data_IF_631744685480
#
_entry.id   IF_631744685480
#
_cell.length_a   1.000
_cell.length_b   1.000
_cell.length_c   1.000
_cell.angle_alpha   90.00
_cell.angle_beta   90.00
_cell.angle_gamma   90.00
#
_symmetry.space_group_name_H-M   'P 1'
#
loop_
_entity.id
_entity.type
_entity.pdbx_description
1 polymer ?
#
# COMPACT_ATOMS: atom_id res chain seq x y z
N UNK A 1 -16.38 3.81 -26.71
CA UNK A 1 -17.58 3.68 -26.01
C UNK A 1 -17.09 4.12 -24.64
N UNK A 2 -16.88 5.30 -24.02
CA UNK A 2 -16.65 5.24 -22.17
C UNK A 2 -17.24 4.36 -21.58
N UNK A 3 -16.90 3.86 -20.92
CA UNK A 3 -17.51 2.73 -19.92
C UNK A 3 -18.61 3.96 -19.10
N UNK A 4 -19.72 3.92 -19.03
CA UNK A 4 -20.76 4.79 -18.13
C UNK A 4 -20.27 4.15 -16.74
N UNK A 5 -19.87 3.71 -16.66
CA UNK A 5 -19.16 3.21 -14.95
C UNK A 5 -18.11 4.12 -14.80
N UNK A 6 -16.91 4.35 -15.47
CA UNK A 6 -15.95 5.04 -15.19
C UNK A 6 -16.28 6.39 -15.35
N UNK A 7 -17.08 6.97 -16.38
CA UNK A 7 -18.41 8.33 -15.97
C UNK A 7 -18.53 8.74 -14.14
N UNK A 8 -19.57 7.70 -13.93
CA UNK A 8 -19.99 7.98 -12.71
C UNK A 8 -18.90 7.92 -11.80
N UNK A 9 -17.69 7.14 -11.65
CA UNK A 9 -16.89 7.05 -10.60
C UNK A 9 -16.25 7.79 -10.95
N UNK A 10 -16.00 8.86 -11.88
CA UNK A 10 -14.79 10.35 -12.11
C UNK A 10 -15.99 11.69 -12.03
N UNK A 11 -17.43 11.68 -12.01
CA UNK A 11 -18.36 12.21 -11.74
C UNK A 11 -18.81 12.20 -10.25
N UNK A 12 -18.12 11.32 -9.42
CA UNK A 12 -18.40 11.04 -8.22
C UNK A 12 -17.29 11.67 -7.42
N UNK A 13 -15.95 11.16 -7.91
CA UNK A 13 -14.88 11.88 -7.23
C UNK A 13 -14.38 13.20 -7.66
N UNK A 14 -14.94 14.07 -8.69
CA UNK A 14 -14.87 15.54 -8.57
C UNK A 14 -16.25 16.14 -7.98
N UNK A 15 -16.75 15.77 -7.00
CA UNK A 15 -17.39 16.26 -5.99
C UNK A 15 -16.65 15.83 -4.96
N UNK A 16 -15.29 15.05 -4.54
CA UNK A 16 -14.73 15.46 -3.21
C UNK A 16 -14.37 16.94 -3.04
N UNK A 17 -14.10 16.86 -1.84
CA UNK A 17 -13.49 17.60 -1.24
C UNK A 17 -12.10 17.50 -1.66
N UNK A 18 -11.23 18.79 -1.97
CA UNK A 18 -9.45 18.65 -2.33
C UNK A 18 -8.94 17.64 -0.72
N UNK A 19 -7.79 17.04 -1.29
CA UNK A 19 -7.20 16.40 -0.03
C UNK A 19 -6.36 17.37 0.78
N UNK A 20 -6.12 18.37 0.27
CA UNK A 20 -5.38 19.26 0.37
C UNK A 20 -5.91 20.49 1.75
N UNK A 21 -7.51 20.13 1.48
CA UNK A 21 -7.93 21.75 2.38
C UNK A 21 -8.25 20.95 3.55
N UNK A 22 -8.62 19.73 4.00
CA UNK A 22 -8.82 19.05 4.96
C UNK A 22 -7.45 18.31 5.83
N UNK A 23 -7.55 17.88 7.07
CA UNK A 23 -7.23 17.40 8.07
C UNK A 23 -6.66 16.07 7.64
N UNK A 24 -5.99 15.61 7.97
CA UNK A 24 -5.06 13.99 8.13
C UNK A 24 -6.33 13.50 8.57
N UNK A 25 -6.71 13.54 9.69
CA UNK A 25 -7.92 12.91 10.55
C UNK A 25 -9.27 12.80 9.93
N UNK A 26 -9.30 13.84 8.89
CA UNK A 26 -10.82 14.22 8.28
C UNK A 26 -10.17 13.20 6.81
N UNK A 27 -9.40 12.88 6.54
CA UNK A 27 -8.93 12.69 5.20
C UNK A 27 -8.81 10.71 5.99
N UNK A 28 -8.91 10.29 6.77
CA UNK A 28 -8.71 9.40 7.15
C UNK A 28 -9.95 8.24 7.47
N UNK A 29 -10.66 9.76 8.31
CA UNK A 29 -11.92 9.01 8.35
C UNK A 29 -12.96 9.37 6.98
N UNK A 30 -12.68 9.85 6.22
CA UNK A 30 -13.57 9.74 4.66
C UNK A 30 -13.11 8.25 3.72
N UNK A 31 -11.35 8.23 4.02
CA UNK A 31 -11.37 7.11 3.43
C UNK A 31 -11.50 5.51 4.32
N UNK A 32 -11.89 5.63 5.55
CA UNK A 32 -12.71 4.66 5.90
C UNK A 32 -14.11 4.55 5.36
N UNK A 33 -14.75 5.61 5.06
CA UNK A 33 -16.35 5.11 4.41
C UNK A 33 -16.41 4.21 3.38
N UNK A 34 -15.14 3.93 2.56
CA UNK A 34 -15.18 3.40 1.66
C UNK A 34 -15.24 1.62 2.11
N UNK A 35 -15.25 1.40 3.33
CA UNK A 35 -15.71 0.06 3.74
C UNK A 35 -17.20 -0.14 3.56
N UNK A 36 -18.34 0.85 3.76
CA UNK A 36 -19.41 0.89 3.68
C UNK A 36 -19.99 0.70 1.86
N UNK A 37 -19.39 2.16 1.52
CA UNK A 37 -19.72 1.84 0.26
C UNK A 37 -19.24 0.83 -0.97
N UNK A 38 -18.50 0.17 -0.72
CA UNK A 38 -17.65 -1.20 -1.01
C UNK A 38 -17.70 -2.25 -0.05
N UNK A 39 -18.43 -3.16 -0.08
CA UNK A 39 -18.99 -4.03 1.04
C UNK A 39 -18.25 -5.50 0.02
N UNK A 40 -17.99 -6.25 1.09
CA UNK A 40 -17.36 -7.40 0.49
C UNK A 40 -18.15 -8.21 0.67
N UNK A 41 -17.81 -9.79 -0.49
CA UNK A 41 -18.93 -10.46 0.06
C UNK A 41 -19.16 -11.15 1.10
N UNK A 42 -20.25 -11.74 1.45
CA UNK A 42 -20.36 -12.33 3.32
C UNK A 42 -19.66 -13.58 3.21
N UNK A 43 -19.18 -14.40 1.59
CA UNK A 43 -19.04 -15.34 2.21
C UNK A 43 -17.11 -15.76 2.27
N UNK A 44 -16.96 -14.01 2.37
CA UNK A 44 -15.54 -13.57 2.50
C UNK A 44 -14.87 -13.62 3.72
N UNK A 45 -13.99 -14.63 4.89
CA UNK A 45 -13.75 -14.88 6.25
C UNK A 45 -12.57 -13.56 6.13
N UNK A 46 -13.38 -12.68 7.18
CA UNK A 46 -12.19 -11.05 7.77
C UNK A 46 -11.78 -11.94 9.21
N UNK A 47 -10.28 -12.33 9.14
CA UNK A 47 -9.89 -12.67 10.57
C UNK A 47 -8.95 -11.72 10.60
N UNK A 48 -8.79 -10.78 12.11
CA UNK A 48 -7.90 -9.72 12.64
C UNK A 48 -7.01 -10.32 13.02
N UNK A 49 -5.56 -10.32 12.65
CA UNK A 49 -4.24 -11.13 13.31
C UNK A 49 -3.25 -9.83 14.33
N UNK A 50 -2.44 -9.97 15.05
CA UNK A 50 -1.30 -9.36 14.90
C UNK A 50 -0.20 -9.95 14.46
N UNK A 51 0.20 -9.16 13.78
CA UNK A 51 1.01 -9.52 12.93
C UNK A 51 2.80 -9.02 13.81
N UNK A 52 4.09 -9.63 13.62
CA UNK A 52 5.10 -9.10 14.33
C UNK A 52 5.23 -7.24 14.74
N UNK A 53 4.60 -6.34 14.20
CA UNK A 53 5.21 -5.00 13.86
C UNK A 53 3.66 -4.19 13.59
N UNK A 54 2.87 -5.08 13.24
CA UNK A 54 1.53 -3.79 12.84
C UNK A 54 0.02 -4.75 13.30
N UNK A 55 -0.92 -4.35 13.13
CA UNK A 55 -2.25 -5.50 13.44
C UNK A 55 -2.43 -5.81 12.24
N UNK A 56 -2.74 -6.67 11.27
CA UNK A 56 -3.38 -7.03 9.94
C UNK A 56 -4.63 -7.94 9.98
N UNK A 57 -5.45 -7.92 8.55
CA UNK A 57 -6.55 -8.41 8.41
C UNK A 57 -6.24 -9.79 7.02
N UNK A 58 -6.23 -10.86 7.49
CA UNK A 58 -6.60 -12.20 6.90
C UNK A 58 -7.83 -11.84 6.05
N UNK A 59 -8.09 -12.00 4.68
CA UNK A 59 -9.03 -11.70 3.96
C UNK A 59 -9.00 -13.20 3.02
N UNK A 60 -9.99 -14.10 3.41
CA UNK A 60 -10.57 -15.61 2.87
C UNK A 60 -11.32 -15.92 2.07
N UNK A 61 -11.30 -15.85 1.01
CA UNK A 61 -12.09 -16.53 -0.24
C UNK A 61 -12.77 -18.00 0.18
N UNK A 62 -13.58 -18.29 -0.32
CA UNK A 62 -14.00 -19.34 0.00
C UNK A 62 -13.17 -20.61 -1.11
N UNK A 63 -12.92 -19.87 -2.18
CA UNK A 63 -11.99 -20.73 -2.90
C UNK A 63 -10.37 -20.41 -3.02
N UNK A 64 -9.96 -19.96 -1.87
CA UNK A 64 -8.26 -19.85 -1.52
C UNK A 64 -7.86 -21.25 -1.58
N UNK A 65 -6.66 -21.46 -2.18
CA UNK A 65 -5.98 -22.36 -2.25
C UNK A 65 -4.80 -22.14 -0.67
N UNK A 66 -4.93 -23.42 -0.34
CA UNK A 66 -3.61 -23.35 0.69
C UNK A 66 -2.23 -23.13 0.65
N UNK A 67 -1.56 -21.84 1.71
CA UNK A 67 -0.62 -21.57 1.27
C UNK A 67 -0.39 -20.63 0.04
N UNK A 68 -1.10 -20.37 -0.79
CA UNK A 68 -1.33 -19.39 -1.35
C UNK A 68 -1.61 -17.76 -0.88
N UNK A 69 -0.82 -16.68 -0.81
CA UNK A 69 -0.93 -15.31 -0.29
C UNK A 69 -0.47 -14.58 -1.02
N UNK A 70 -1.63 -13.14 -0.95
CA UNK A 70 -1.07 -12.09 -1.35
C UNK A 70 -1.08 -11.08 -0.29
N UNK A 71 0.00 -10.41 -0.15
CA UNK A 71 0.47 -9.17 0.76
C UNK A 71 -0.11 -8.03 0.34
N UNK A 72 -1.11 -7.24 0.58
CA UNK A 72 -1.80 -6.53 -0.18
C UNK A 72 -1.28 -5.25 0.55
N UNK A 73 -0.52 -4.17 0.40
CA UNK A 73 0.35 -3.01 1.07
C UNK A 73 -0.96 -2.03 0.16
N UNK A 74 -1.66 -1.19 1.11
CA UNK A 74 -2.96 -0.34 1.01
C UNK A 74 -1.95 0.52 0.02
N UNK A 75 -2.82 1.88 -0.79
CA UNK A 75 -2.92 3.14 -0.93
C UNK A 75 -3.13 4.22 0.13
N UNK A 76 -2.84 5.29 -0.41
CA UNK A 76 -2.90 6.83 0.54
C UNK A 76 -1.74 7.63 0.55
N UNK A 77 -1.01 7.20 -0.24
CA UNK A 77 0.10 8.25 0.41
C UNK A 77 1.13 8.09 1.59
N UNK A 78 1.00 6.70 1.87
CA UNK A 78 1.82 6.68 2.92
C UNK A 78 1.22 7.48 4.18
N UNK A 79 -0.09 8.19 4.09
CA UNK A 79 -0.21 9.23 5.36
C UNK A 79 -1.86 9.09 5.68
N UNK A 80 -2.88 8.10 4.36
CA UNK A 80 -3.74 7.96 5.03
C UNK A 80 -3.90 6.20 4.76
N UNK A 81 -5.59 5.32 4.38
CA UNK A 81 -5.65 4.30 4.36
C UNK A 81 -5.31 3.38 5.41
N UNK A 82 -6.01 1.87 4.80
CA UNK A 82 -6.17 1.36 6.18
C UNK A 82 -6.27 -0.18 5.91
N UNK A 83 -6.41 -1.08 6.43
CA UNK A 83 -7.02 -2.53 6.00
C UNK A 83 -8.59 -2.62 5.22
N UNK A 84 -9.09 -2.16 6.12
CA UNK A 84 -10.80 -1.58 6.30
C UNK A 84 -10.83 -0.67 4.47
N UNK A 85 -10.25 0.25 4.50
CA UNK A 85 -10.83 1.14 3.12
C UNK A 85 -10.34 0.20 2.29
N UNK A 86 -9.28 -0.53 2.16
CA UNK A 86 -8.96 -1.27 0.81
C UNK A 86 -9.24 -2.97 0.90
N UNK A 87 -10.13 -3.18 2.01
CA UNK A 87 -10.99 -4.31 2.34
C UNK A 87 -11.29 -5.24 0.45
N UNK A 88 -12.16 -4.10 -0.21
CA UNK A 88 -12.75 -5.00 -1.23
C UNK A 88 -12.11 -5.01 -2.07
N UNK A 89 -10.74 -4.13 -2.72
CA UNK A 89 -9.70 -4.66 -3.49
C UNK A 89 -9.11 -5.93 -3.08
N UNK A 90 -8.24 -5.80 -1.96
CA UNK A 90 -7.87 -6.78 -1.78
C UNK A 90 -8.47 -8.41 -1.85
N UNK A 91 -9.80 -8.15 -1.10
CA UNK A 91 -10.54 -9.30 -1.26
C UNK A 91 -11.23 -9.60 -2.87
N UNK A 92 -11.04 -8.37 -3.56
CA UNK A 92 -11.73 -9.11 -4.72
C UNK A 92 -10.11 -9.90 -5.78
N UNK A 93 -8.82 -8.89 -5.74
CA UNK A 93 -8.13 -9.44 -5.90
C UNK A 93 -7.45 -11.05 -5.60
N UNK A 94 -7.45 -11.16 -3.94
CA UNK A 94 -7.61 -12.26 -3.47
C UNK A 94 -8.83 -13.57 -4.03
N UNK A 95 -9.74 -13.05 -4.20
CA UNK A 95 -10.79 -14.36 -4.53
C UNK A 95 -10.19 -14.63 -6.15
N UNK A 96 -9.94 -13.37 -7.16
CA UNK A 96 -9.76 -13.66 -8.47
C UNK A 96 -8.22 -14.68 -8.51
N UNK A 97 -7.17 -14.20 -7.81
CA UNK A 97 -6.15 -15.28 -7.53
C UNK A 97 -6.27 -16.76 -6.71
N UNK A 98 -7.42 -17.08 -5.94
CA UNK A 98 -7.46 -18.24 -5.50
C UNK A 98 -6.83 -18.21 -4.50
N UNK A 99 -6.20 -17.15 -3.34
CA UNK A 99 -5.61 -16.72 -2.78
C UNK A 99 -6.28 -16.42 -1.42
N UNK A 100 -5.50 -16.71 -0.17
CA UNK A 100 -6.12 -15.67 1.06
C UNK A 100 -5.12 -14.29 1.10
N UNK A 101 -5.92 -13.39 1.12
CA UNK A 101 -4.65 -11.57 1.55
C UNK A 101 -4.13 -11.28 2.46
N UNK A 102 -2.87 -11.05 3.14
CA UNK A 102 -2.79 -10.33 4.46
C UNK A 102 -2.69 -9.18 3.90
N UNK A 103 -3.42 -8.06 4.57
CA UNK A 103 -3.28 -7.21 4.62
C UNK A 103 -2.91 -6.34 5.89
N UNK A 104 -1.89 -5.79 5.97
CA UNK A 104 -1.26 -4.91 7.15
C UNK A 104 -1.92 -3.56 7.52
N UNK A 105 -2.15 -2.97 8.63
CA UNK A 105 -2.19 -1.71 8.70
C UNK A 105 -0.74 -1.03 9.36
N UNK A 106 -0.04 -0.54 8.22
CA UNK A 106 1.45 -0.37 8.23
C UNK A 106 1.39 0.50 9.11
N UNK A 107 2.75 1.49 9.93
CA UNK A 107 2.75 2.61 10.37
C UNK A 107 2.43 3.67 9.48
N UNK A 108 1.83 4.67 9.28
CA UNK A 108 1.95 5.91 8.57
C UNK A 108 2.70 7.09 8.87
N UNK A 109 2.92 8.50 8.04
CA UNK A 109 3.05 9.36 8.05
C UNK A 109 1.94 10.25 8.64
N UNK A 110 1.89 11.29 9.18
CA UNK A 110 3.21 11.48 9.63
C UNK A 110 3.98 11.32 11.35
N UNK A 111 3.01 10.43 11.62
CA UNK A 111 2.90 9.30 13.23
C UNK A 111 4.66 9.02 13.31
N UNK A 112 4.58 8.12 11.86
CA UNK A 112 5.98 7.16 11.95
C UNK A 112 5.72 7.43 10.45
N UNK A 113 7.26 8.27 10.04
CA UNK A 113 7.91 8.79 8.71
C UNK A 113 8.45 7.85 8.23
N UNK A 114 9.08 7.66 6.90
CA UNK A 114 10.03 6.96 6.28
C UNK A 114 11.02 6.73 7.32
N UNK A 115 11.86 5.21 7.54
CA UNK A 115 11.46 4.07 6.68
C UNK A 115 9.95 3.30 7.01
N UNK A 116 9.70 3.58 8.23
CA UNK A 116 8.19 2.88 9.38
C UNK A 116 7.83 1.89 8.21
N UNK A 117 6.91 2.62 6.97
CA UNK A 117 5.90 2.03 5.97
C UNK A 117 7.17 0.55 5.86
N UNK A 118 8.06 0.90 5.48
CA UNK A 118 8.80 -0.61 4.92
C UNK A 118 9.21 -1.81 5.11
N UNK A 119 10.06 -0.97 6.73
CA UNK A 119 9.98 -1.93 7.90
C UNK A 119 8.48 -2.75 8.18
N UNK A 120 8.03 -2.71 8.50
CA UNK A 120 6.47 -3.24 8.29
C UNK A 120 6.04 -4.21 7.32
N UNK A 121 5.96 -3.40 6.01
CA UNK A 121 6.07 -4.52 5.09
C UNK A 121 6.93 -5.82 5.08
N UNK A 122 8.35 -5.30 5.42
CA UNK A 122 9.37 -6.21 5.07
C UNK A 122 9.43 -6.93 6.25
N UNK A 123 8.70 -6.95 7.79
CA UNK A 123 8.57 -7.50 8.74
C UNK A 123 7.07 -8.40 8.34
N UNK A 124 6.19 -8.01 7.63
CA UNK A 124 4.92 -8.84 7.51
C UNK A 124 5.28 -10.21 6.57
N UNK A 125 5.94 -9.88 5.10
CA UNK A 125 6.67 -10.82 4.25
C UNK A 125 7.08 -11.76 5.01
N UNK A 126 8.26 -11.31 6.12
CA UNK A 126 8.81 -12.27 7.15
C UNK A 126 8.51 -13.40 7.56
N UNK A 127 7.32 -12.61 8.19
CA UNK A 127 6.53 -13.42 9.63
C UNK A 127 5.40 -14.49 8.26
N UNK A 128 5.45 -14.07 7.30
CA UNK A 128 4.66 -15.27 6.13
C UNK A 128 5.67 -16.08 6.39
N UNK A 129 6.90 -15.81 5.65
CA UNK A 129 7.75 -17.28 5.24
C UNK A 129 8.07 -18.08 6.69
N UNK A 130 7.80 -17.16 7.86
CA UNK A 130 8.09 -17.98 9.34
C UNK A 130 6.73 -18.89 9.52
N UNK A 131 5.54 -18.48 8.95
CA UNK A 131 4.33 -18.85 9.13
C UNK A 131 4.37 -20.53 8.07
N UNK A 132 5.39 -19.75 8.10
CA UNK A 132 5.96 -21.94 6.59
C UNK A 132 5.18 -21.43 5.18
N UNK A 133 4.70 -19.99 5.17
CA UNK A 133 4.22 -20.12 3.46
C UNK A 133 5.51 -19.98 2.73
N UNK A 134 5.87 -20.75 1.79
CA UNK A 134 6.95 -20.38 0.94
C UNK A 134 7.00 -19.26 -0.50
N UNK A 135 7.81 -19.00 -0.29
CA UNK A 135 8.28 -17.20 -1.34
C UNK A 135 7.71 -17.58 -2.33
N UNK A 136 7.73 -19.24 -2.94
CA UNK A 136 7.15 -18.81 -4.64
C UNK A 136 5.73 -18.74 -4.33
N UNK A 137 5.20 -18.83 -3.37
CA UNK A 137 3.58 -18.75 -3.29
C UNK A 137 3.04 -17.81 -2.49
N UNK A 138 4.03 -16.42 -2.37
CA UNK A 138 3.49 -14.98 -1.95
C UNK A 138 3.75 -14.31 -3.17
N UNK A 139 2.55 -13.14 -3.07
CA UNK A 139 2.27 -12.22 -4.33
C UNK A 139 2.72 -10.93 -3.55
N UNK A 140 3.88 -10.02 -3.45
CA UNK A 140 3.15 -8.75 -3.06
C UNK A 140 2.56 -7.87 -4.04
N UNK A 141 1.25 -7.16 -3.82
CA UNK A 141 0.40 -6.07 -4.33
C UNK A 141 0.03 -4.88 -3.35
N UNK A 142 0.25 -3.97 -4.41
CA UNK A 142 -0.32 -2.42 -3.72
C UNK A 142 -0.73 -1.82 -4.64
N UNK A 143 -1.63 -0.63 -4.37
CA UNK A 143 -2.25 0.71 -5.27
C UNK A 143 -1.40 1.89 -4.50
N UNK A 144 -1.53 2.75 -5.70
CA UNK A 144 -0.51 3.92 -5.29
C UNK A 144 0.60 4.32 -4.64
N UNK A 145 0.55 4.74 -3.32
CA UNK A 145 1.82 4.97 -2.30
C UNK A 145 2.24 3.06 -2.09
N UNK A 146 0.74 2.04 -2.15
CA UNK A 146 0.98 0.75 -1.41
C UNK A 146 1.48 0.24 -3.05
N UNK A 147 1.45 0.43 -3.99
CA UNK A 147 2.58 -0.12 -4.98
C UNK A 147 4.12 0.38 -5.23
N UNK A 148 3.94 1.67 -4.99
CA UNK A 148 5.02 2.33 -4.49
C UNK A 148 6.04 1.26 -3.28
N UNK A 149 5.45 1.02 -1.97
CA UNK A 149 6.08 0.25 -1.01
C UNK A 149 5.66 -1.30 -1.65
N UNK A 150 5.38 -1.87 -2.38
CA UNK A 150 5.52 -3.18 -2.98
C UNK A 150 7.11 -3.19 -3.79
N UNK A 151 7.23 -2.04 -4.49
CA UNK A 151 8.91 -1.80 -5.36
C UNK A 151 9.60 -2.09 -4.21
N UNK A 152 9.22 -0.91 -3.26
CA UNK A 152 10.44 -0.54 -2.47
C UNK A 152 10.54 -1.89 -1.62
N UNK A 153 9.81 -2.70 -0.69
CA UNK A 153 9.63 -4.04 -0.10
C UNK A 153 10.54 -4.65 -0.68
N UNK A 154 10.63 -4.81 -2.35
CA UNK A 154 11.17 -5.67 -2.73
C UNK A 154 12.80 -5.81 -2.93
N UNK A 155 13.06 -4.32 -2.94
CA UNK A 155 14.74 -3.86 -2.81
C UNK A 155 15.22 -4.46 -1.69
N UNK A 156 13.79 -3.80 -0.73
CA UNK A 156 14.77 -4.02 0.66
C UNK A 156 15.06 -5.60 0.90
N UNK A 157 14.08 -6.67 0.22
CA UNK A 157 14.51 -8.03 0.72
C UNK A 157 15.44 -8.21 0.09
N UNK A 158 15.59 -7.91 -1.25
CA UNK A 158 16.63 -8.48 -2.18
C UNK A 158 18.10 -7.50 -2.01
N UNK A 159 18.17 -6.48 -1.00
CA UNK A 159 19.07 -5.83 -0.07
C UNK A 159 19.64 -6.72 1.03
N UNK A 160 18.78 -7.56 1.20
CA UNK A 160 19.33 -8.30 2.53
C UNK A 160 19.24 -9.93 2.42
N UNK A 161 19.62 -10.20 1.00
CA UNK A 161 19.76 -11.21 0.77
C UNK A 161 18.66 -12.54 1.03
N UNK A 162 17.14 -11.98 0.85
CA UNK A 162 16.07 -12.10 1.47
C UNK A 162 15.17 -13.04 0.15
N UNK A 163 15.17 -14.24 0.24
CA UNK A 163 14.49 -15.12 -1.17
C UNK A 163 13.36 -14.22 -1.48
N UNK A 164 12.84 -14.14 -2.39
CA UNK A 164 12.01 -13.11 -3.17
C UNK A 164 10.80 -13.71 -3.34
N UNK A 165 9.48 -13.09 -3.27
CA UNK A 165 8.41 -13.15 -3.04
C UNK A 165 7.89 -13.99 -5.16
N UNK A 166 7.00 -15.03 -4.97
CA UNK A 166 6.86 -15.21 -6.36
C UNK A 166 6.67 -14.03 -7.50
N UNK A 167 6.07 -12.99 -7.21
CA UNK A 167 5.94 -11.62 -7.71
C UNK A 167 5.65 -10.88 -6.96
N UNK A 168 5.35 -9.84 -8.49
CA UNK A 168 4.73 -8.40 -7.50
C UNK A 168 3.61 -7.73 -8.64
N UNK A 169 2.28 -7.03 -7.92
CA UNK A 169 1.52 -6.44 -8.40
C UNK A 169 1.08 -5.21 -8.44
N UNK A 170 1.64 -3.95 -9.15
CA UNK A 170 2.00 -2.52 -9.07
C UNK A 170 0.69 -1.77 -9.61
N UNK A 171 -0.61 -1.19 -8.35
CA UNK A 171 -1.66 -0.87 -9.80
C UNK A 171 -1.23 0.63 -9.17
N UNK A 172 -1.22 1.56 -10.28
CA UNK A 172 -0.86 2.89 -10.89
C UNK A 172 0.02 3.32 -9.44
N UNK A 173 1.82 2.64 -9.29
CA UNK A 173 2.36 2.77 -8.02
C UNK A 173 2.22 4.40 -8.30
N UNK A 174 3.14 4.68 -7.09
CA UNK A 174 3.73 6.20 -6.32
C UNK A 174 5.23 6.05 -6.44
N UNK A 175 5.90 5.55 -7.56
CA UNK A 175 7.68 5.29 -7.29
C UNK A 175 8.54 6.75 -7.37
N UNK A 176 7.89 7.71 -7.38
CA UNK A 176 8.48 9.08 -8.02
C UNK A 176 8.21 9.89 -7.06
N UNK A 177 8.57 9.95 -5.76
CA UNK A 177 8.49 11.29 -4.85
C UNK A 177 9.30 12.57 -5.09
N UNK A 178 9.93 12.85 -6.41
CA UNK A 178 10.85 13.85 -6.35
C UNK A 178 9.64 14.58 -8.19
N UNK A 179 8.40 14.01 -8.03
CA UNK A 179 7.41 14.28 -8.78
C UNK A 179 8.10 14.89 -9.83
N UNK A 180 9.24 14.28 -10.89
CA UNK A 180 9.70 14.76 -11.93
C UNK A 180 9.48 14.33 -13.20
N UNK A 181 8.85 13.27 -13.66
CA UNK A 181 7.27 13.13 -14.55
C UNK A 181 6.52 14.13 -14.96
N UNK A 182 6.36 14.34 -16.22
CA UNK A 182 6.12 15.45 -16.92
C UNK A 182 4.79 15.36 -16.90
N UNK A 183 3.91 14.22 -16.35
CA UNK A 183 2.57 13.79 -16.47
C UNK A 183 1.81 14.56 -15.35
N UNK A 184 2.95 15.14 -14.13
CA UNK A 184 2.44 16.04 -13.16
C UNK A 184 2.15 17.40 -13.69
N UNK A 185 2.14 17.73 -14.35
CA UNK A 185 2.54 19.23 -15.61
C UNK A 185 0.87 18.76 -16.19
N UNK A 186 0.97 17.93 -17.28
CA UNK A 186 0.57 18.06 -18.87
C UNK A 186 -1.14 17.35 -18.40
N UNK A 187 -1.39 16.24 -17.24
CA UNK A 187 -2.60 15.60 -16.58
C UNK A 187 -3.05 16.55 -15.25
N UNK A 188 -2.44 17.37 -14.58
CA UNK A 188 -2.92 18.10 -13.84
C UNK A 188 -4.95 18.70 -13.56
N UNK A 189 -5.34 19.06 -14.92
CA UNK A 189 -6.29 19.45 -15.09
C UNK A 189 -7.63 18.31 -15.42
N UNK A 190 -6.79 17.30 -15.57
CA UNK A 190 -7.93 16.30 -16.10
C UNK A 190 -7.96 14.82 -15.05
N UNK A 191 -6.88 15.03 -13.93
CA UNK A 191 -6.70 14.22 -12.69
C UNK A 191 -7.89 14.18 -11.61
N UNK A 192 -8.80 13.71 -11.14
CA UNK A 192 -9.87 13.91 -10.46
C UNK A 192 -9.36 13.63 -8.99
N UNK A 193 -8.38 12.71 -8.87
CA UNK A 193 -7.83 12.56 -7.75
C UNK A 193 -6.57 13.01 -6.94
N UNK A 194 -5.48 13.16 -7.42
CA UNK A 194 -4.14 13.19 -7.89
C UNK A 194 -4.30 15.00 -7.88
N UNK A 195 -3.96 16.06 -6.76
CA UNK A 195 -3.59 17.42 -7.06
C UNK A 195 -1.98 17.13 -6.42
N UNK A 196 -1.33 18.46 -7.41
CA UNK A 196 0.06 18.85 -6.76
C UNK A 196 -0.05 19.07 -5.52
N UNK A 197 -0.68 20.00 -4.78
CA UNK A 197 -0.49 20.28 -3.25
C UNK A 197 -0.58 19.14 -2.28
N UNK A 198 -1.81 18.57 -2.48
CA UNK A 198 -1.73 17.32 -1.96
C UNK A 198 -1.07 16.36 -2.03
N UNK A 199 -0.69 15.30 -2.85
CA UNK A 199 0.44 14.87 -3.34
C UNK A 199 2.00 15.27 -2.10
N UNK A 200 2.40 16.85 -2.89
CA UNK A 200 3.29 17.63 -2.10
C UNK A 200 3.47 17.59 -0.93
N UNK A 201 1.91 17.64 0.17
CA UNK A 201 1.98 17.38 1.82
C UNK A 201 1.87 16.07 2.11
N UNK A 202 1.94 15.15 1.34
CA UNK A 202 1.74 13.27 1.77
C UNK A 202 3.39 13.10 1.51
N UNK A 203 3.76 13.42 0.62
CA UNK A 203 5.35 13.23 0.42
C UNK A 203 6.19 13.92 1.23
N UNK A 204 6.14 14.87 1.63
CA UNK A 204 6.85 15.54 3.03
C UNK A 204 6.54 15.01 4.40
N UNK A 205 5.14 14.74 4.54
CA UNK A 205 4.48 14.02 5.64
C UNK A 205 5.61 12.95 5.53
N UNK A 206 5.50 12.07 4.54
CA UNK A 206 6.20 10.31 4.53
C UNK A 206 8.01 10.93 4.71
N UNK A 207 8.57 11.37 4.18
CA UNK A 207 9.64 11.71 3.98
C UNK A 207 10.34 12.36 5.43
N UNK A 208 9.72 13.02 6.15
CA UNK A 208 9.99 13.34 7.27
C UNK A 208 10.77 14.84 6.93
N UNK A 209 12.09 14.95 7.46
CA UNK A 209 13.80 15.55 7.27
C UNK A 209 14.67 15.04 5.61
N UNK A 210 13.77 13.97 5.44
CA UNK A 210 15.02 13.48 4.83
C UNK A 210 14.83 13.79 2.96
N UNK A 211 15.74 14.64 2.43
CA UNK A 211 15.37 14.96 1.20
C UNK A 211 15.25 13.80 0.11
N UNK A 212 14.32 13.87 -0.58
CA UNK A 212 14.01 12.94 -1.47
C UNK A 212 14.55 12.66 -3.00
N UNK A 213 15.55 13.69 -2.75
CA UNK A 213 16.82 14.00 -4.27
C UNK A 213 18.01 13.20 -3.43
N UNK A 214 18.55 12.90 -1.98
CA UNK A 214 19.47 11.91 -1.57
C UNK A 214 19.52 10.99 -1.72
N UNK A 215 18.58 10.66 -2.11
CA UNK A 215 18.03 9.19 -2.04
C UNK A 215 18.59 8.54 -3.71
N UNK A 216 19.60 8.16 -4.06
CA UNK A 216 20.44 7.22 -5.26
C UNK A 216 18.97 6.19 -5.40
N UNK A 217 18.17 6.32 -4.90
CA UNK A 217 17.52 4.76 -5.19
C UNK A 217 16.18 5.14 -5.17
N UNK A 218 15.26 4.86 -6.45
CA UNK A 218 13.39 5.56 -6.13
C UNK A 218 13.11 4.56 -4.79
N UNK A 219 12.16 5.37 -4.36
CA UNK A 219 11.71 4.82 -3.17
C UNK A 219 12.08 4.64 -1.98
N UNK A 220 13.64 6.14 -1.22
CA UNK A 220 13.23 6.28 0.00
C UNK A 220 14.33 5.16 0.63
N UNK A 221 14.89 4.04 -0.46
CA UNK A 221 15.35 2.93 0.29
C UNK A 221 16.75 3.60 0.27
N UNK A 222 17.34 4.02 1.40
CA UNK A 222 18.66 4.06 1.87
C UNK A 222 18.90 3.10 2.63
N UNK A 223 20.35 2.44 2.17
CA UNK A 223 20.57 1.04 2.54
C UNK A 223 20.72 1.07 4.17
N UNK A 224 19.34 0.87 4.72
CA UNK A 224 19.65 0.57 6.52
C UNK A 224 20.52 -0.71 6.16
N UNK A 225 22.23 -1.41 6.00
CA UNK A 225 23.23 -1.87 6.09
C UNK A 225 23.91 -1.04 7.27
N UNK A 226 22.68 -1.19 8.78
CA UNK A 226 23.56 -0.71 9.81
C UNK A 226 23.36 -2.40 10.64
N UNK A 227 23.92 -2.74 10.51
CA UNK A 227 24.46 -4.47 11.85
C UNK A 227 23.76 -3.90 12.94
N UNK A 228 22.77 -4.01 13.46
CA UNK A 228 22.65 -3.75 15.08
C UNK A 228 22.38 -5.39 15.11
N UNK A 229 22.74 -6.29 15.49
CA UNK A 229 23.12 -7.22 16.02
C UNK A 229 21.68 -7.57 16.66
N UNK A 230 20.80 -8.41 16.14
CA UNK A 230 19.93 -9.48 17.02
C UNK A 230 20.60 -10.40 17.80
N UNK A 231 20.56 -10.13 19.23
CA UNK A 231 20.91 -11.20 20.18
C UNK A 231 20.04 -12.43 20.10
N UNK A 232 21.14 -13.62 19.90
CA UNK A 232 20.85 -15.12 19.87
C UNK A 232 19.28 -15.64 21.01
#
# INVERSE_FOLDING_TARGET
MANRDIARVREHLSKLPPTDTISVVEQRAQYERAEKAFPIPPEIKVERVTAPVAPAEWLRPPAAEAGRVVLYLHGGGYVIGSPRSHRHLAAAIAGAAAASALVPDYRRAPEDPFPAAVEDAVACYRWLVDQGVSPGRIVIAGDSAGGGLTVATLVALRDAEVRLPAGAVCISPWTDLTFSGASYKTKAAVDPIVSRPGIDKMAHAYLGTTDPRSQSRPLGVSGAAGHRGIPG
#
